data_IF_142164327363
#
_entry.id   IF_142164327363
#
_cell.length_a   1.000
_cell.length_b   1.000
_cell.length_c   1.000
_cell.angle_alpha   90.00
_cell.angle_beta   90.00
_cell.angle_gamma   90.00
#
_symmetry.space_group_name_H-M   'P 1'
#
loop_
_entity.id
_entity.type
_entity.pdbx_description
1 polymer ?
#
# COMPACT_ATOMS: atom_id res chain seq x y z
N UNK A 1 14.62 20.87 -20.12
CA UNK A 1 13.80 19.08 -19.91
C UNK A 1 12.68 19.27 -20.05
N UNK A 2 11.61 18.95 -20.68
CA UNK A 2 10.69 18.54 -20.27
C UNK A 2 9.94 17.69 -18.89
N UNK A 3 9.33 18.19 -18.15
CA UNK A 3 9.07 17.59 -16.84
C UNK A 3 8.42 15.79 -17.44
N UNK A 4 9.01 14.85 -17.24
CA UNK A 4 8.42 13.34 -17.19
C UNK A 4 7.25 13.35 -16.35
N UNK A 5 6.23 12.67 -16.56
CA UNK A 5 5.37 12.79 -15.62
C UNK A 5 4.74 11.30 -15.77
N UNK A 6 3.88 11.13 -14.97
CA UNK A 6 4.07 9.36 -14.63
C UNK A 6 2.78 8.80 -15.27
N UNK A 7 1.80 9.70 -16.33
CA UNK A 7 0.93 9.17 -17.33
C UNK A 7 1.69 8.44 -18.19
N UNK A 8 2.05 7.02 -18.03
CA UNK A 8 2.52 6.05 -19.39
C UNK A 8 2.01 6.07 -20.65
N UNK A 9 0.36 6.12 -20.68
CA UNK A 9 -0.39 6.18 -21.89
C UNK A 9 -0.49 7.11 -22.39
N UNK A 10 0.02 8.37 -22.02
CA UNK A 10 0.19 9.86 -22.66
C UNK A 10 -1.34 10.29 -22.77
N UNK A 11 -2.74 9.63 -22.07
CA UNK A 11 -3.26 9.89 -22.37
C UNK A 11 -4.07 11.46 -22.15
N UNK A 12 -4.77 12.33 -22.74
CA UNK A 12 -4.78 13.64 -22.55
C UNK A 12 -6.22 14.35 -23.14
N UNK A 13 -7.39 13.46 -22.62
CA UNK A 13 -8.86 13.79 -22.80
C UNK A 13 -9.13 15.20 -21.75
N UNK A 14 -9.77 16.13 -22.51
CA UNK A 14 -10.17 17.51 -21.57
C UNK A 14 -11.47 16.93 -20.00
N UNK A 15 -11.73 15.97 -20.78
CA UNK A 15 -13.04 15.46 -19.45
C UNK A 15 -12.34 14.61 -18.45
N UNK A 16 -11.02 13.77 -18.78
CA UNK A 16 -10.39 12.87 -17.89
C UNK A 16 -10.09 14.54 -16.59
N UNK A 17 -9.27 15.59 -17.20
CA UNK A 17 -8.50 16.31 -16.23
C UNK A 17 -10.00 16.73 -15.60
N UNK A 18 -11.10 17.25 -15.75
CA UNK A 18 -12.12 17.57 -15.27
C UNK A 18 -12.79 16.85 -14.18
N UNK A 19 -12.97 15.65 -14.43
CA UNK A 19 -12.93 14.27 -13.79
C UNK A 19 -12.21 14.23 -12.27
N UNK A 20 -10.79 14.25 -12.64
CA UNK A 20 -9.73 13.91 -11.61
C UNK A 20 -9.68 15.37 -10.82
N UNK A 21 -9.82 16.37 -11.34
CA UNK A 21 -9.81 17.68 -10.53
C UNK A 21 -10.75 17.45 -9.48
N UNK A 22 -12.24 17.11 -9.94
CA UNK A 22 -13.43 16.61 -9.07
C UNK A 22 -13.23 15.62 -7.85
N UNK A 23 -12.66 14.64 -8.54
CA UNK A 23 -12.33 13.70 -7.26
C UNK A 23 -11.24 14.40 -6.24
N UNK A 24 -10.48 14.93 -6.68
CA UNK A 24 -9.51 15.65 -6.07
C UNK A 24 -10.18 16.85 -5.14
N UNK A 25 -11.02 18.01 -5.44
CA UNK A 25 -11.80 18.47 -4.73
C UNK A 25 -12.89 18.00 -4.35
N UNK A 26 -12.98 17.17 -4.38
CA UNK A 26 -14.38 16.23 -3.82
C UNK A 26 -14.47 16.87 -2.38
N UNK A 27 -15.91 17.00 -1.86
CA UNK A 27 -15.81 17.04 -0.33
C UNK A 27 -17.13 16.21 0.20
N UNK A 28 -17.86 15.61 -0.25
CA UNK A 28 -18.28 14.29 -0.17
C UNK A 28 -17.78 12.99 -0.48
N UNK A 29 -18.24 11.77 0.09
CA UNK A 29 -18.19 10.25 -0.49
C UNK A 29 -18.79 10.07 -1.31
N UNK A 30 -19.89 10.38 -1.54
CA UNK A 30 -20.67 10.20 -3.07
C UNK A 30 -20.54 10.51 -4.01
N UNK A 31 -20.00 12.17 -3.53
CA UNK A 31 -19.72 12.86 -5.08
C UNK A 31 -18.06 12.58 -5.41
N UNK A 32 -17.38 11.86 -4.49
CA UNK A 32 -15.98 11.41 -4.95
C UNK A 32 -16.11 9.97 -5.75
N UNK A 33 -17.50 9.25 -5.33
CA UNK A 33 -17.49 8.03 -5.66
C UNK A 33 -17.93 7.67 -6.89
N UNK A 34 -18.80 8.71 -7.15
CA UNK A 34 -19.49 8.98 -8.96
C UNK A 34 -18.44 9.43 -9.76
N UNK A 35 -18.00 10.34 -9.05
CA UNK A 35 -16.57 10.93 -10.50
C UNK A 35 -15.59 9.68 -10.30
N UNK A 36 -15.20 9.40 -9.56
CA UNK A 36 -14.05 7.63 -9.40
C UNK A 36 -14.90 6.38 -10.63
N UNK A 37 -15.90 6.46 -10.24
CA UNK A 37 -16.35 5.17 -11.12
C UNK A 37 -16.46 6.06 -12.65
N UNK A 38 -16.86 7.66 -13.13
CA UNK A 38 -16.48 7.73 -13.98
C UNK A 38 -15.34 7.55 -14.57
N UNK A 39 -14.16 7.94 -13.75
CA UNK A 39 -13.04 7.67 -14.59
C UNK A 39 -12.60 6.49 -14.82
N UNK A 40 -12.94 5.57 -13.77
CA UNK A 40 -12.50 4.46 -13.62
C UNK A 40 -12.98 3.72 -15.02
N UNK A 41 -14.80 3.84 -15.54
CA UNK A 41 -14.87 3.87 -16.85
C UNK A 41 -14.46 4.02 -17.99
N UNK A 42 -13.38 5.26 -18.55
CA UNK A 42 -12.94 5.64 -19.01
C UNK A 42 -11.49 4.29 -18.97
N UNK A 43 -11.21 4.53 -17.91
CA UNK A 43 -9.42 3.93 -18.24
C UNK A 43 -10.00 2.31 -18.49
N UNK A 44 -11.10 1.64 -17.80
CA UNK A 44 -12.21 0.61 -18.46
C UNK A 44 -11.57 0.58 -19.78
N UNK A 45 -12.80 1.18 -20.39
CA UNK A 45 -12.86 1.80 -22.10
C UNK A 45 -11.91 2.36 -23.08
N UNK A 46 -10.96 2.83 -23.02
CA UNK A 46 -9.63 3.07 -23.63
C UNK A 46 -8.45 1.99 -23.30
N UNK A 47 -8.87 1.15 -22.30
CA UNK A 47 -7.54 0.15 -21.87
C UNK A 47 -6.30 1.20 -21.65
N UNK A 48 -6.37 2.06 -20.52
CA UNK A 48 -5.27 2.59 -20.49
C UNK A 48 -4.69 1.99 -19.42
N UNK A 49 -5.13 1.46 -18.43
CA UNK A 49 -4.38 0.56 -17.39
C UNK A 49 -5.30 -1.20 -17.53
N UNK A 50 -4.47 -2.06 -17.64
CA UNK A 50 -5.20 -3.05 -17.68
C UNK A 50 -4.40 -4.13 -16.47
N UNK A 51 -4.84 -4.15 -15.01
CA UNK A 51 -4.37 -5.07 -14.25
C UNK A 51 -4.22 -6.35 -14.25
N UNK A 52 -2.69 -6.57 -14.09
CA UNK A 52 -1.96 -8.08 -14.24
C UNK A 52 -2.11 -8.63 -12.97
N UNK A 53 -1.92 -8.66 -12.33
CA UNK A 53 -2.30 -9.72 -10.65
C UNK A 53 -2.44 -8.48 -9.07
N UNK A 54 -3.16 -9.46 -8.56
CA UNK A 54 -3.22 -8.16 -7.18
C UNK A 54 -2.47 -9.15 -6.12
N UNK A 55 -1.75 -8.65 -5.12
CA UNK A 55 -1.08 -9.36 -4.08
C UNK A 55 -2.56 -8.73 -2.79
N UNK A 56 -2.21 -10.25 -2.53
CA UNK A 56 -3.84 -10.18 -1.41
C UNK A 56 -3.01 -9.92 0.31
N UNK A 57 -1.55 -10.30 0.32
CA UNK A 57 -1.04 -9.45 1.52
C UNK A 57 1.02 -9.93 1.17
N UNK A 58 1.40 -9.21 2.06
CA UNK A 58 3.11 -9.31 1.62
C UNK A 58 3.67 -10.20 3.05
N UNK A 59 4.71 -10.61 2.54
CA UNK A 59 5.82 -11.76 3.67
C UNK A 59 6.84 -10.56 3.64
N UNK A 60 7.05 -10.24 4.76
CA UNK A 60 8.59 -9.35 5.55
C UNK A 60 9.71 -10.14 6.68
N UNK A 61 10.89 -10.27 6.25
CA UNK A 61 11.85 -10.75 6.87
C UNK A 61 12.45 -9.36 7.50
N UNK A 62 12.74 -8.45 8.89
CA UNK A 62 13.07 -7.54 9.18
C UNK A 62 13.74 -7.43 10.53
N UNK A 63 15.01 -6.77 10.39
CA UNK A 63 15.86 -6.67 11.43
C UNK A 63 15.30 -6.50 12.52
N UNK A 64 15.89 -6.98 13.76
CA UNK A 64 15.22 -6.97 15.35
C UNK A 64 14.66 -5.57 15.32
N UNK A 65 15.53 -4.54 15.22
CA UNK A 65 15.49 -3.00 15.55
C UNK A 65 15.06 -2.00 14.79
N UNK A 66 14.06 -2.71 13.51
CA UNK A 66 12.97 -2.15 12.50
C UNK A 66 11.61 -2.97 13.98
N UNK A 67 11.26 -1.81 14.36
CA UNK A 67 9.84 -2.06 14.96
C UNK A 67 8.99 -1.54 14.20
N UNK A 68 7.46 -2.04 14.78
CA UNK A 68 6.15 -2.14 13.93
C UNK A 68 4.96 -1.50 15.23
N UNK A 69 4.14 -1.00 14.68
CA UNK A 69 3.08 -0.45 15.80
C UNK A 69 2.35 -2.56 15.96
N UNK A 70 1.92 -2.49 17.03
CA UNK A 70 1.42 -4.22 17.95
C UNK A 70 0.38 -4.86 16.87
N UNK A 71 -0.41 -4.05 15.79
CA UNK A 71 -0.95 -4.47 14.77
C UNK A 71 -0.50 -4.46 13.91
N UNK A 72 0.72 -3.98 13.33
CA UNK A 72 1.62 -4.42 12.53
C UNK A 72 1.25 -3.27 11.23
N UNK A 73 0.64 -3.02 10.26
CA UNK A 73 0.39 -2.07 9.12
C UNK A 73 -1.44 -1.94 9.28
N UNK A 74 -1.85 -0.62 8.25
CA UNK A 74 -3.15 -0.45 8.20
C UNK A 74 -3.39 -1.06 6.93
N UNK A 75 -4.81 -0.76 6.77
CA UNK A 75 -5.92 -1.41 5.77
C UNK A 75 -5.41 -1.27 4.25
N UNK A 76 -4.69 -0.03 3.94
CA UNK A 76 -4.30 0.50 2.55
C UNK A 76 -3.36 0.68 2.73
N UNK A 77 -2.53 -0.70 2.35
CA UNK A 77 -1.19 -0.75 2.10
C UNK A 77 -0.68 -1.67 1.29
N UNK A 78 0.17 -1.40 -0.02
CA UNK A 78 0.87 -2.07 -1.11
C UNK A 78 1.49 -2.90 -0.73
N UNK A 79 2.64 -1.80 0.18
CA UNK A 79 3.84 -2.68 0.58
C UNK A 79 4.05 -2.49 2.19
N UNK A 80 5.12 -2.96 2.82
CA UNK A 80 4.87 -2.96 4.21
C UNK A 80 5.48 -1.50 4.49
N UNK A 81 5.91 -0.65 3.84
CA UNK A 81 6.46 0.87 4.32
C UNK A 81 5.52 1.58 3.53
N UNK A 82 4.62 1.53 2.81
CA UNK A 82 3.32 2.50 2.10
C UNK A 82 3.01 3.53 3.07
N UNK A 83 2.97 3.30 4.02
CA UNK A 83 2.18 4.27 5.02
C UNK A 83 3.12 4.55 6.30
N UNK A 84 4.79 3.88 5.69
CA UNK A 84 5.93 4.29 6.89
C UNK A 84 5.39 4.52 8.09
N UNK A 85 5.09 3.61 8.56
CA UNK A 85 4.64 3.52 10.30
C UNK A 85 5.49 2.64 11.05
N UNK A 86 6.68 2.04 10.45
CA UNK A 86 7.45 1.69 10.76
C UNK A 86 8.70 2.68 11.52
N UNK A 87 9.53 2.26 12.62
CA UNK A 87 11.09 3.11 13.01
C UNK A 87 11.71 1.95 13.30
N UNK A 88 13.04 2.58 13.65
CA UNK A 88 14.28 2.26 14.34
C UNK A 88 14.54 2.11 15.35
N UNK A 89 14.54 1.44 16.27
CA UNK A 89 14.79 1.36 17.58
C UNK A 89 16.70 0.95 18.11
N UNK A 90 16.90 1.98 18.70
CA UNK A 90 18.34 2.15 18.24
C UNK A 90 19.00 1.30 19.50
N UNK A 91 18.14 1.29 20.51
CA UNK A 91 18.49 0.28 22.04
C UNK A 91 18.22 -0.98 21.11
N UNK A 92 17.43 -1.50 20.46
CA UNK A 92 17.42 -2.91 20.00
C UNK A 92 18.66 -3.27 18.95
N UNK A 93 19.02 -2.68 18.43
CA UNK A 93 20.43 -2.45 17.52
C UNK A 93 21.47 -2.62 17.81
N UNK A 94 22.02 -1.95 19.05
CA UNK A 94 23.05 -2.11 19.72
C UNK A 94 23.08 -3.25 20.73
N UNK A 95 21.73 -4.12 21.07
CA UNK A 95 21.84 -4.74 21.82
C UNK A 95 21.67 -6.29 21.15
N UNK A 96 21.36 -6.27 19.39
CA UNK A 96 21.44 -7.56 18.71
C UNK A 96 22.80 -7.53 18.05
N UNK A 97 23.56 -6.13 17.96
CA UNK A 97 25.17 -6.35 17.28
C UNK A 97 25.85 -6.62 18.45
N UNK A 98 25.53 -6.75 19.58
CA UNK A 98 26.65 -7.14 20.73
C UNK A 98 26.29 -8.39 20.65
N UNK A 99 24.74 -8.86 20.87
CA UNK A 99 24.68 -10.32 20.76
C UNK A 99 25.92 -11.35 19.53
N UNK A 100 25.30 -10.43 18.68
CA UNK A 100 26.35 -11.08 17.17
C UNK A 100 27.88 -10.91 17.51
N UNK A 101 28.11 -10.32 18.54
CA UNK A 101 29.26 -10.06 18.43
C UNK A 101 30.01 -10.91 19.57
N UNK A 102 29.13 -11.43 20.38
CA UNK A 102 29.57 -12.24 21.72
C UNK A 102 28.80 -13.56 21.34
N UNK A 103 28.43 -14.09 20.01
CA UNK A 103 27.54 -15.67 19.94
C UNK A 103 26.47 -15.96 20.57
N UNK A 104 26.03 -14.74 20.70
CA UNK A 104 24.98 -15.12 21.44
C UNK A 104 23.56 -15.19 20.20
N UNK A 105 22.66 -15.63 20.55
CA UNK A 105 21.30 -16.24 19.47
C UNK A 105 19.94 -15.78 20.15
N UNK A 106 19.14 -15.19 19.57
CA UNK A 106 17.82 -14.39 19.84
C UNK A 106 17.06 -15.92 19.46
N UNK A 107 16.08 -16.12 19.83
CA UNK A 107 14.71 -17.16 19.37
C UNK A 107 14.53 -16.65 17.84
N UNK A 108 14.06 -17.35 16.91
CA UNK A 108 13.09 -17.34 15.50
C UNK A 108 11.59 -16.52 16.37
N UNK A 109 11.16 -15.73 15.11
CA UNK A 109 9.91 -14.73 15.75
C UNK A 109 9.42 -15.12 14.19
N UNK A 110 8.21 -15.75 14.05
CA UNK A 110 7.19 -15.75 13.00
C UNK A 110 6.02 -15.43 13.45
N UNK A 111 5.47 -13.98 12.94
CA UNK A 111 4.18 -13.39 13.06
C UNK A 111 3.28 -13.25 12.02
N UNK A 112 2.13 -13.41 12.57
CA UNK A 112 1.07 -13.16 11.51
C UNK A 112 -0.15 -12.29 11.94
N UNK A 113 -0.07 -11.45 10.97
CA UNK A 113 -1.47 -10.72 11.45
C UNK A 113 -2.40 -10.95 9.76
N UNK A 114 -3.77 -10.97 10.53
CA UNK A 114 -4.92 -10.76 9.37
C UNK A 114 -5.73 -10.16 10.11
N UNK A 115 -5.65 -9.25 10.79
CA UNK A 115 -6.87 -8.10 11.25
C UNK A 115 -7.63 -7.81 9.70
N UNK A 116 -6.92 -7.42 8.75
CA UNK A 116 -8.04 -6.91 7.88
C UNK A 116 -8.09 -8.08 6.47
N UNK A 117 -7.84 -9.25 7.10
CA UNK A 117 -7.97 -10.05 5.70
C UNK A 117 -9.40 -10.66 5.79
N UNK A 118 -9.94 -10.18 4.12
CA UNK A 118 -11.25 -10.54 3.68
C UNK A 118 -11.44 -11.67 4.11
N UNK A 119 -12.63 -12.25 4.89
CA UNK A 119 -12.89 -13.83 5.14
C UNK A 119 -13.78 -13.84 3.72
N UNK A 120 -13.34 -14.38 2.79
CA UNK A 120 -14.23 -15.19 1.70
C UNK A 120 -15.45 -15.84 2.32
N UNK A 121 -16.52 -15.29 2.39
CA UNK A 121 -17.88 -15.64 2.89
C UNK A 121 -18.89 -14.70 2.14
N UNK A 122 -19.43 -15.42 1.40
CA UNK A 122 -20.76 -15.11 0.60
C UNK A 122 -20.16 -14.19 -0.78
N UNK A 123 -19.43 -15.04 -2.10
CA UNK A 123 -20.31 -14.23 -3.16
C UNK A 123 -21.25 -14.93 -3.69
N UNK A 124 -22.20 -14.54 -3.06
CA UNK A 124 -23.66 -14.89 -3.73
C UNK A 124 -24.02 -14.45 -4.89
N UNK A 125 -23.87 -14.85 -5.98
CA UNK A 125 -24.43 -14.70 -7.51
C UNK A 125 -25.57 -14.16 -7.65
#
# INVERSE_FOLDING_TARGET
>A
PRPTTNNSSSYGEPVMDALVEGVRNGRSEDTIRELSYKVETIIHDEALWVPGFQRSFYRLGYWRWVCWPDDFNGRISELPETLNLHWIDEDKKRETLEAKRTGKAFPEVSRVYDKYRVKSTEVTK
#
